data_IF_111425155322
#
_entry.id   IF_111425155322
#
_cell.length_a   1.000
_cell.length_b   1.000
_cell.length_c   1.000
_cell.angle_alpha   90.00
_cell.angle_beta   90.00
_cell.angle_gamma   90.00
#
_symmetry.space_group_name_H-M   'P 1'
#
loop_
_entity.id
_entity.type
_entity.pdbx_description
1 polymer ?
#
# COMPACT_ATOMS: atom_id res chain seq x y z
N UNK A 1 -31.52 -2.05 -3.02
CA UNK A 1 -30.59 -2.99 -2.72
C UNK A 1 -29.41 -2.08 -3.20
N UNK A 2 -28.17 -2.30 -2.31
CA UNK A 2 -27.01 -1.69 -3.09
C UNK A 2 -26.15 -1.96 -4.18
N UNK A 3 -26.26 -0.98 -5.16
CA UNK A 3 -25.42 -1.11 -6.35
C UNK A 3 -24.05 -2.15 -6.23
N UNK A 4 -24.21 -2.94 -6.94
CA UNK A 4 -22.76 -3.93 -6.79
C UNK A 4 -22.12 -3.08 -7.45
N UNK A 5 -20.70 -2.91 -6.62
CA UNK A 5 -19.59 -2.18 -7.36
C UNK A 5 -18.85 -2.96 -7.75
N UNK A 6 -18.22 -3.01 -8.78
CA UNK A 6 -17.38 -3.59 -9.65
C UNK A 6 -15.67 -2.98 -9.47
N UNK A 7 -15.14 -3.74 -8.81
CA UNK A 7 -13.41 -3.35 -9.11
C UNK A 7 -12.93 -3.58 -10.06
N UNK A 8 -12.36 -3.00 -10.68
CA UNK A 8 -11.52 -3.63 -11.93
C UNK A 8 -9.75 -3.92 -11.55
N UNK A 9 -9.75 -3.45 -10.56
CA UNK A 9 -8.40 -3.27 -10.26
C UNK A 9 -7.50 -4.67 -9.78
N UNK A 10 -6.34 -5.23 -10.35
CA UNK A 10 -5.73 -6.46 -9.58
C UNK A 10 -4.80 -6.35 -8.71
N UNK A 11 -4.95 -6.72 -7.91
CA UNK A 11 -3.84 -6.82 -6.73
C UNK A 11 -2.78 -7.56 -7.11
N UNK A 12 -1.74 -7.42 -7.32
CA UNK A 12 -0.66 -8.35 -7.41
C UNK A 12 0.25 -8.48 -6.52
N UNK A 13 1.26 -9.64 -6.20
CA UNK A 13 2.08 -10.04 -5.06
C UNK A 13 3.17 -10.28 -6.36
N UNK A 14 4.07 -9.42 -6.13
CA UNK A 14 5.58 -9.69 -7.13
C UNK A 14 6.64 -9.94 -6.12
N UNK A 15 7.37 -11.38 -5.88
CA UNK A 15 8.72 -11.47 -4.99
C UNK A 15 9.30 -11.29 -6.45
N UNK A 16 10.54 -10.60 -6.06
CA UNK A 16 12.08 -10.50 -7.38
C UNK A 16 13.10 -10.58 -5.97
N UNK A 17 14.52 -11.66 -6.59
CA UNK A 17 15.37 -11.67 -4.97
C UNK A 17 14.99 -11.56 -3.68
N UNK A 18 13.65 -12.17 -3.29
CA UNK A 18 13.08 -11.78 -2.00
C UNK A 18 12.41 -11.50 -1.19
N UNK A 19 12.24 -10.04 -1.81
CA UNK A 19 11.54 -9.11 -1.60
C UNK A 19 10.49 -8.96 -2.50
N UNK A 20 9.00 -8.72 -1.42
CA UNK A 20 8.08 -8.92 -1.26
C UNK A 20 7.23 -7.50 -1.93
N UNK A 21 6.26 -7.05 -3.43
CA UNK A 21 6.14 -5.91 -3.30
C UNK A 21 3.92 -6.31 -3.50
N UNK A 22 3.49 -5.73 -2.58
CA UNK A 22 2.01 -5.58 -3.15
C UNK A 22 1.17 -4.29 -3.82
N UNK A 23 1.04 -4.69 -4.87
CA UNK A 23 0.79 -3.31 -5.83
C UNK A 23 -1.10 -3.33 -5.71
N UNK A 24 -1.98 -2.77 -5.15
CA UNK A 24 -3.16 -2.92 -4.93
C UNK A 24 -3.99 -2.54 -6.35
N UNK A 25 -3.32 -1.29 -6.77
CA UNK A 25 -4.09 -0.37 -8.22
C UNK A 25 -4.71 0.52 -7.08
N UNK A 26 -6.15 0.40 -7.78
CA UNK A 26 -7.18 1.52 -6.98
C UNK A 26 -8.22 0.98 -6.47
N UNK A 27 -7.91 -0.74 -5.56
CA UNK A 27 -9.15 -1.13 -4.89
C UNK A 27 -9.55 -0.12 -3.91
N UNK A 28 -10.70 0.16 -3.13
CA UNK A 28 -11.07 0.75 -2.43
C UNK A 28 -11.63 -0.24 -0.90
N UNK A 29 -11.82 0.57 0.43
CA UNK A 29 -12.22 -0.19 1.16
C UNK A 29 -13.08 -1.45 1.36
N UNK A 30 -14.06 -1.68 0.05
CA UNK A 30 -14.82 -2.46 0.04
C UNK A 30 -14.57 -3.66 -0.77
N UNK A 31 -13.26 -3.41 -1.78
CA UNK A 31 -12.63 -4.53 -2.45
C UNK A 31 -11.75 -5.38 -1.16
N UNK A 32 -10.87 -4.24 -0.47
CA UNK A 32 -9.80 -4.98 0.37
C UNK A 32 -10.74 -6.03 1.45
N UNK A 33 -12.04 -5.92 2.08
CA UNK A 33 -12.71 -6.68 2.73
C UNK A 33 -13.20 -7.49 2.51
N UNK A 34 -13.61 -8.11 0.84
CA UNK A 34 -13.59 -9.08 0.15
C UNK A 34 -12.71 -9.87 0.10
N UNK A 35 -11.45 -9.31 -0.41
CA UNK A 35 -10.44 -9.89 -0.48
C UNK A 35 -9.61 -11.06 1.04
N UNK A 36 -9.67 -9.84 1.91
CA UNK A 36 -9.35 -10.58 3.35
C UNK A 36 -10.33 -11.71 4.01
N UNK A 37 -11.18 -11.95 3.33
CA UNK A 37 -12.19 -13.39 3.37
C UNK A 37 -11.39 -14.64 2.74
N UNK A 38 -10.34 -14.27 2.07
CA UNK A 38 -9.43 -15.25 1.47
C UNK A 38 -8.30 -15.78 2.26
N UNK A 39 -8.43 -16.59 2.76
CA UNK A 39 -7.10 -16.82 3.77
C UNK A 39 -5.53 -17.09 3.24
N UNK A 40 -5.87 -17.60 1.22
CA UNK A 40 -4.27 -17.67 0.45
C UNK A 40 -3.82 -15.99 0.40
N UNK A 41 -4.92 -15.36 0.26
CA UNK A 41 -4.78 -13.24 0.41
C UNK A 41 -4.30 -12.91 1.47
N UNK A 42 -4.60 -13.38 2.87
CA UNK A 42 -4.59 -13.12 3.89
C UNK A 42 -2.66 -13.31 4.37
N UNK A 43 -2.42 -14.63 3.87
CA UNK A 43 -1.29 -15.16 3.37
C UNK A 43 -0.13 -15.08 3.15
N UNK A 44 -0.11 -14.19 1.73
CA UNK A 44 0.30 -13.18 0.98
C UNK A 44 0.41 -12.10 1.59
N UNK A 45 -0.36 -11.62 2.51
CA UNK A 45 -0.05 -10.04 2.95
C UNK A 45 1.57 -10.01 4.09
N UNK A 46 1.54 -11.60 4.76
CA UNK A 46 2.40 -11.82 5.95
C UNK A 46 3.64 -11.42 4.92
N UNK A 47 4.02 -11.69 4.03
CA UNK A 47 5.46 -11.73 3.41
C UNK A 47 5.52 -10.52 2.53
N UNK A 48 4.50 -8.97 2.61
CA UNK A 48 4.93 -7.81 1.85
C UNK A 48 5.97 -7.15 2.84
N UNK A 49 6.95 -6.98 1.74
CA UNK A 49 8.11 -6.04 2.31
C UNK A 49 7.79 -4.46 1.60
N UNK A 50 7.28 -4.21 0.90
CA UNK A 50 7.26 -3.24 0.23
C UNK A 50 5.43 -3.05 -0.13
N UNK A 51 4.97 -2.07 0.37
CA UNK A 51 3.20 -1.98 0.35
C UNK A 51 2.81 -0.73 -0.19
N UNK A 52 2.53 -0.59 -1.93
CA UNK A 52 2.27 0.51 -2.97
C UNK A 52 0.36 0.58 -1.84
N UNK A 53 0.52 1.97 -1.78
CA UNK A 53 -0.70 2.04 -1.11
C UNK A 53 -2.14 2.61 -2.19
N UNK A 54 -3.24 1.71 -2.10
CA UNK A 54 -4.58 2.02 -3.16
C UNK A 54 -4.06 3.56 -3.35
N UNK A 55 -4.91 3.63 -4.65
CA UNK A 55 -5.59 5.12 -5.42
C UNK A 55 -4.59 6.17 -4.31
N UNK A 56 -3.44 6.05 -4.42
CA UNK A 56 -2.17 7.03 -4.13
C UNK A 56 -2.44 7.10 -2.71
N UNK A 57 -2.69 6.42 -2.01
CA UNK A 57 -3.08 6.31 -0.15
C UNK A 57 -3.98 7.53 -0.11
N UNK A 58 -5.33 7.49 -0.69
CA UNK A 58 -6.80 8.21 -0.35
C UNK A 58 -7.40 7.26 0.55
N UNK A 59 -7.99 8.20 1.46
CA UNK A 59 -8.81 7.33 3.12
C UNK A 59 -9.98 6.85 2.51
N UNK A 60 -10.48 7.10 1.34
CA UNK A 60 -11.46 6.08 0.78
C UNK A 60 -10.92 4.28 0.71
N UNK A 61 -9.51 4.43 0.09
CA UNK A 61 -9.01 3.30 -0.14
C UNK A 61 -8.28 2.30 0.90
N UNK A 62 -8.04 3.29 1.62
CA UNK A 62 -7.17 2.45 3.53
C UNK A 62 -8.42 1.45 3.90
N UNK A 63 -7.49 0.52 3.99
CA UNK A 63 -8.03 -0.83 5.05
C UNK A 63 -7.43 -1.16 6.33
N UNK A 64 -7.91 -0.58 7.57
CA UNK A 64 -6.78 -0.74 8.68
C UNK A 64 -6.68 -2.38 8.98
N UNK A 65 -7.80 -2.74 8.47
CA UNK A 65 -8.25 -4.60 8.54
C UNK A 65 -6.76 -5.36 7.84
N UNK A 66 -6.15 -4.58 6.51
CA UNK A 66 -5.56 -5.15 5.82
C UNK A 66 -4.51 -5.57 6.88
N UNK A 67 -3.64 -4.40 7.65
CA UNK A 67 -2.78 -4.52 8.48
C UNK A 67 -2.37 -5.06 9.64
N UNK A 68 -3.47 -5.71 10.17
CA UNK A 68 -3.54 -6.83 10.73
C UNK A 68 -3.26 -8.12 10.61
N UNK A 69 -2.65 -8.46 9.13
CA UNK A 69 -1.78 -9.09 8.58
C UNK A 69 -0.90 -8.69 8.07
N UNK A 70 -0.26 -7.44 7.47
CA UNK A 70 0.77 -7.01 6.69
C UNK A 70 1.28 -6.22 7.52
N UNK A 71 2.75 -6.24 7.76
CA UNK A 71 3.92 -5.16 8.53
C UNK A 71 4.61 -5.34 7.72
N UNK A 72 4.42 -3.72 6.59
CA UNK A 72 5.68 -3.97 5.26
C UNK A 72 7.01 -2.92 6.10
N UNK A 73 7.86 -3.14 5.76
CA UNK A 73 9.06 -1.96 5.68
C UNK A 73 8.78 -0.80 5.39
N UNK A 74 7.95 -0.56 4.53
CA UNK A 74 8.05 0.49 3.93
C UNK A 74 6.59 0.95 3.34
N UNK A 75 5.97 1.75 2.62
CA UNK A 75 4.37 2.18 2.17
C UNK A 75 4.95 3.24 1.19
N UNK A 76 4.59 2.58 0.07
CA UNK A 76 4.82 3.77 -0.95
C UNK A 76 3.25 4.44 -1.70
N UNK A 77 3.26 5.65 -1.50
CA UNK A 77 2.38 6.71 -2.29
C UNK A 77 3.29 7.17 -3.46
N UNK A 78 2.26 6.28 -4.27
CA UNK A 78 2.29 6.78 -6.39
C UNK A 78 1.89 7.88 -6.47
N UNK A 79 2.03 9.40 -5.71
CA UNK A 79 1.12 10.33 -6.12
C UNK A 79 1.98 11.63 -6.59
N UNK A 80 0.70 12.22 -7.24
CA UNK A 80 1.33 13.04 -8.37
C UNK A 80 1.23 14.48 -7.86
N UNK A 81 1.50 15.61 -8.84
CA UNK A 81 1.26 16.95 -7.87
C UNK A 81 0.25 18.00 -7.63
N UNK A 82 -0.78 17.41 -8.25
CA UNK A 82 -2.52 17.19 -8.01
C UNK A 82 -2.79 17.31 -6.49
N UNK A 83 -3.26 18.68 -6.08
CA UNK A 83 -3.35 18.71 -4.19
C UNK A 83 -4.84 17.97 -4.28
N UNK A 84 -4.80 16.78 -3.93
CA UNK A 84 -5.49 15.86 -3.01
C UNK A 84 -5.37 15.07 -1.91
N UNK A 85 -5.45 15.63 -0.46
CA UNK A 85 -5.98 14.78 0.60
C UNK A 85 -4.85 13.68 0.77
N UNK A 86 -3.88 13.22 -0.11
CA UNK A 86 -3.08 12.17 0.33
C UNK A 86 -2.26 12.38 1.45
N UNK A 87 -2.03 13.83 1.96
CA UNK A 87 -0.70 14.32 2.83
C UNK A 87 -1.64 13.81 4.23
N UNK A 88 -3.22 13.58 4.21
CA UNK A 88 -3.42 13.66 5.67
C UNK A 88 -3.00 11.86 6.28
N UNK A 89 -3.40 11.26 4.91
CA UNK A 89 -3.14 9.85 5.40
C UNK A 89 -1.87 8.96 5.66
N UNK A 90 -0.66 10.42 5.21
CA UNK A 90 1.03 10.00 5.93
C UNK A 90 0.92 9.20 7.09
N UNK A 91 0.70 9.59 8.05
CA UNK A 91 0.83 9.35 9.38
C UNK A 91 0.18 7.89 9.80
N UNK A 92 -1.22 7.94 9.27
CA UNK A 92 -1.92 6.52 9.52
C UNK A 92 -1.27 5.40 9.06
N UNK A 93 -0.58 5.61 7.74
CA UNK A 93 0.10 4.67 6.77
C UNK A 93 0.88 4.65 7.61
N UNK A 94 2.22 5.40 8.05
CA UNK A 94 3.46 5.20 8.80
C UNK A 94 3.46 4.26 9.89
N UNK A 95 2.57 4.49 10.52
CA UNK A 95 2.14 3.54 11.71
C UNK A 95 2.23 2.11 11.32
N UNK A 96 1.87 1.30 10.15
CA UNK A 96 1.96 0.12 10.12
C UNK A 96 3.41 -0.67 9.45
N UNK A 97 3.82 0.49 9.50
CA UNK A 97 5.39 0.17 8.67
C UNK A 97 6.72 -0.02 9.70
N UNK A 98 7.41 -0.73 9.55
CA UNK A 98 8.45 -1.22 10.30
C UNK A 98 10.08 -0.06 9.82
N UNK A 99 9.69 0.72 9.16
CA UNK A 99 10.87 2.08 8.40
C UNK A 99 12.03 1.03 7.51
N UNK A 100 12.40 2.10 6.82
CA UNK A 100 13.34 2.09 5.79
C UNK A 100 14.81 2.96 6.09
N UNK A 101 15.91 2.61 5.91
CA UNK A 101 17.00 3.54 5.69
C UNK A 101 16.78 4.35 4.27
N UNK A 102 16.49 5.68 4.33
CA UNK A 102 15.71 6.00 2.82
C UNK A 102 16.63 8.23 2.84
N UNK A 103 17.57 7.86 2.12
CA UNK A 103 18.23 9.50 2.19
C UNK A 103 19.43 9.37 3.50
N UNK A 104 19.08 8.60 4.00
CA UNK A 104 20.21 8.96 5.27
C UNK A 104 19.49 8.87 6.53
N UNK A 105 17.61 9.24 6.47
CA UNK A 105 16.72 8.67 7.26
C UNK A 105 16.06 7.82 7.50
N UNK A 106 15.51 7.23 8.93
CA UNK A 106 14.41 6.09 8.51
C UNK A 106 13.25 6.90 8.14
N UNK A 107 12.84 6.18 7.26
CA UNK A 107 11.53 6.49 6.21
C UNK A 107 10.69 5.39 6.39
N UNK A 108 9.31 5.49 6.77
CA UNK A 108 7.88 4.92 7.01
C UNK A 108 7.10 4.71 5.60
N UNK A 109 6.95 6.22 4.74
CA UNK A 109 6.28 6.53 3.91
C UNK A 109 6.99 7.28 2.96
N UNK A 110 7.34 6.75 1.99
CA UNK A 110 7.93 7.42 0.46
C UNK A 110 6.98 7.85 -0.30
N UNK A 111 6.79 9.00 -1.00
CA UNK A 111 6.08 9.12 -2.03
C UNK A 111 7.00 9.79 -3.00
N UNK A 112 6.09 9.98 -4.28
CA UNK A 112 6.72 9.61 -5.72
C UNK A 112 6.96 11.54 -6.22
N UNK A 113 6.12 12.45 -5.37
CA UNK A 113 5.92 13.70 -5.10
C UNK A 113 7.14 14.07 -4.37
N UNK A 114 7.47 13.85 -3.14
CA UNK A 114 8.53 14.38 -2.58
C UNK A 114 9.66 13.79 -2.71
N UNK A 115 9.70 12.28 -2.87
CA UNK A 115 11.02 11.52 -2.93
C UNK A 115 11.59 11.37 -4.04
N UNK A 116 10.94 11.74 -5.63
CA UNK A 116 11.30 11.69 -6.85
C UNK A 116 10.71 10.00 -7.38
N UNK A 117 11.66 10.22 -8.61
CA UNK A 117 11.69 8.20 -8.46
C UNK A 117 11.74 7.68 -7.68
N UNK A 118 11.43 6.56 -7.29
CA UNK A 118 12.11 5.28 -6.43
C UNK A 118 12.21 4.32 -6.98
N UNK A 119 13.09 3.65 -7.19
CA UNK A 119 13.82 2.50 -7.43
C UNK A 119 14.86 1.61 -6.35
N UNK A 120 14.55 0.05 -6.87
CA UNK A 120 15.08 -1.12 -6.00
C UNK A 120 16.11 -1.22 -6.74
N UNK A 121 17.39 -1.20 -6.45
CA UNK A 121 18.22 -2.16 -7.07
C UNK A 121 18.38 -4.01 -6.46
N UNK A 122 17.94 -4.82 -7.25
CA UNK A 122 17.62 -6.04 -6.41
C UNK A 122 18.63 -7.07 -7.36
#
# INVERSE_FOLDING_TARGET
MPVPIFYISVVTFLTCHGVTFLIPGDIEQAGWERLLLRESFRSSLINVDVFIASHHGRENSYCERAFNYCSPNVIVFSDGSKIHTTQEMTNTYARHASGVTFNGETRYVLTTRNDGAIWWDL
#
